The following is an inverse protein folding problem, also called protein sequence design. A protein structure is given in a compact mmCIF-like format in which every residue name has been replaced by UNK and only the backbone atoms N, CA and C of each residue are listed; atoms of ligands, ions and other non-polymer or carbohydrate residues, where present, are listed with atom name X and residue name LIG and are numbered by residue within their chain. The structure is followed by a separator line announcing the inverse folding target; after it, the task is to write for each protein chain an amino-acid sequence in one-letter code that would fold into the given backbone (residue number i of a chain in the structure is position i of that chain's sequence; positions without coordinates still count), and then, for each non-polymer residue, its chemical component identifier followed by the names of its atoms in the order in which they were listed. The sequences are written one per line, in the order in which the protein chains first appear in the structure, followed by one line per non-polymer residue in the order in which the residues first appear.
data_IF_460425728038
#
_entry.id   IF_460425728038
#
_cell.length_a   1.000
_cell.length_b   1.000
_cell.length_c   1.000
_cell.angle_alpha   90.00
_cell.angle_beta   90.00
_cell.angle_gamma   90.00
#
_symmetry.space_group_name_H-M   'P 1'
#
loop_
_entity.id
_entity.type
_entity.pdbx_description
1 polymer ?
#
# COMPACT_ATOMS: atom_id res chain seq x y z
N UNK A 1 43.93 -61.19 43.91
CA UNK A 1 42.62 -61.88 43.96
C UNK A 1 41.92 -60.96 42.65
N UNK A 2 41.72 -61.17 42.17
CA UNK A 2 41.88 -62.20 40.91
C UNK A 2 40.66 -61.86 39.06
N UNK A 3 41.85 -62.26 38.66
CA UNK A 3 40.99 -62.28 37.09
C UNK A 3 40.27 -61.36 36.53
N UNK A 4 40.99 -60.85 34.87
CA UNK A 4 40.88 -61.76 33.60
C UNK A 4 39.55 -61.85 33.00
N UNK A 5 39.23 -61.01 31.90
CA UNK A 5 39.92 -61.22 30.52
C UNK A 5 39.05 -60.43 29.39
N UNK A 6 40.23 -60.42 28.53
CA UNK A 6 40.18 -59.63 26.71
C UNK A 6 39.15 -60.28 26.22
N UNK A 7 38.76 -59.48 25.26
CA UNK A 7 38.92 -59.97 24.09
C UNK A 7 38.38 -58.89 22.92
N UNK A 8 39.28 -58.54 21.96
CA UNK A 8 38.63 -57.41 20.61
C UNK A 8 37.62 -58.60 19.75
N UNK A 9 37.27 -57.57 18.57
CA UNK A 9 36.87 -58.19 17.21
C UNK A 9 36.56 -57.09 16.59
N UNK A 10 37.29 -57.35 15.20
CA UNK A 10 37.13 -56.44 13.62
C UNK A 10 35.50 -56.20 12.96
N UNK A 11 35.46 -55.47 12.46
CA UNK A 11 33.96 -55.27 11.84
C UNK A 11 33.65 -55.98 10.40
N UNK A 12 32.83 -56.75 10.20
CA UNK A 12 32.10 -57.80 9.22
C UNK A 12 31.52 -56.94 8.00
N UNK A 13 31.58 -56.71 7.12
CA UNK A 13 30.83 -56.64 6.18
C UNK A 13 29.14 -57.13 5.79
N UNK A 14 28.36 -56.63 5.36
CA UNK A 14 26.99 -57.07 5.50
C UNK A 14 26.78 -57.02 3.97
N UNK A 15 26.43 -57.94 3.14
CA UNK A 15 26.57 -58.43 2.12
C UNK A 15 25.23 -57.89 1.73
N UNK A 16 24.76 -57.23 0.53
CA UNK A 16 23.55 -56.96 0.00
C UNK A 16 22.81 -58.21 -0.69
N UNK A 17 21.80 -58.29 -0.62
CA UNK A 17 20.64 -59.21 -0.68
C UNK A 17 19.47 -58.57 -1.66
N UNK A 18 19.30 -59.63 -2.75
CA UNK A 18 18.14 -58.71 -3.72
C UNK A 18 17.17 -58.93 -2.97
N UNK A 19 15.80 -58.78 -3.46
CA UNK A 19 14.59 -58.97 -3.00
C UNK A 19 14.02 -60.00 -3.74
N UNK A 20 13.82 -61.52 -3.88
CA UNK A 20 12.88 -61.97 -4.21
C UNK A 20 11.39 -61.91 -4.97
N UNK A 21 11.11 -62.01 -5.65
CA UNK A 21 9.59 -62.31 -6.53
C UNK A 21 8.10 -62.67 -5.78
N UNK A 22 7.67 -61.53 -4.82
CA UNK A 22 5.91 -62.32 -4.14
C UNK A 22 5.32 -62.36 -5.27
N UNK A 23 4.73 -63.16 -5.65
CA UNK A 23 3.50 -63.50 -6.98
C UNK A 23 2.20 -62.99 -5.62
N UNK A 24 1.58 -62.23 -6.16
CA UNK A 24 0.28 -61.66 -5.81
C UNK A 24 -1.22 -62.63 -6.71
N UNK A 25 -1.47 -63.57 -5.96
CA UNK A 25 -2.39 -64.35 -6.56
C UNK A 25 -4.26 -62.97 -6.52
N UNK A 26 -4.50 -63.22 -7.08
CA UNK A 26 -5.53 -62.05 -7.73
C UNK A 26 -6.65 -62.74 -7.31
N UNK A 27 -7.11 -61.37 -6.51
CA UNK A 27 -8.04 -62.03 -5.75
C UNK A 27 -9.62 -60.94 -6.83
N UNK A 28 -10.30 -61.60 -7.27
CA UNK A 28 -11.58 -61.17 -8.33
C UNK A 28 -12.78 -61.28 -7.53
N UNK A 29 -13.08 -60.54 -6.38
CA UNK A 29 -13.70 -60.24 -5.54
C UNK A 29 -14.45 -58.87 -6.52
N UNK A 30 -16.17 -59.30 -6.55
CA UNK A 30 -16.99 -58.04 -7.22
C UNK A 30 -17.43 -57.56 -5.70
N UNK A 31 -17.10 -56.08 -6.08
CA UNK A 31 -17.24 -54.76 -5.32
C UNK A 31 -18.70 -54.73 -5.27
N UNK A 32 -19.31 -54.62 -4.08
CA UNK A 32 -20.19 -54.09 -3.57
C UNK A 32 -20.84 -53.52 -4.62
N UNK A 33 -22.20 -53.41 -4.76
CA UNK A 33 -23.32 -52.35 -5.75
C UNK A 33 -22.74 -51.07 -5.18
N UNK A 34 -22.92 -50.68 -3.82
CA UNK A 34 -23.48 -49.67 -2.70
C UNK A 34 -21.84 -48.78 -3.29
N UNK A 35 -20.41 -49.26 -3.36
CA UNK A 35 -19.24 -48.98 -3.00
C UNK A 35 -18.94 -48.43 -5.12
N UNK A 36 -19.48 -49.27 -6.41
CA UNK A 36 -19.79 -48.70 -7.16
C UNK A 36 -20.70 -47.23 -7.05
N UNK A 37 -22.00 -47.10 -6.88
CA UNK A 37 -22.40 -46.43 -6.89
C UNK A 37 -21.94 -44.74 -6.65
N UNK A 38 -21.39 -44.99 -5.05
CA UNK A 38 -20.52 -44.70 -4.28
C UNK A 38 -19.38 -43.35 -5.04
N UNK A 39 -18.44 -44.22 -5.34
CA UNK A 39 -17.67 -43.80 -6.35
C UNK A 39 -17.62 -43.27 -7.93
N UNK A 40 -18.87 -43.60 -8.75
CA UNK A 40 -19.91 -43.12 -9.31
C UNK A 40 -20.33 -41.79 -9.59
N UNK A 41 -20.92 -41.43 -7.90
CA UNK A 41 -21.46 -40.51 -8.02
C UNK A 41 -20.40 -39.57 -7.28
N UNK A 42 -19.33 -39.84 -6.80
CA UNK A 42 -18.25 -38.87 -6.40
C UNK A 42 -17.77 -38.73 -7.49
N UNK A 43 -17.53 -39.05 -8.54
CA UNK A 43 -16.90 -38.97 -9.93
C UNK A 43 -17.41 -37.92 -10.90
N UNK A 44 -19.17 -38.16 -10.87
CA UNK A 44 -19.75 -36.91 -10.87
C UNK A 44 -19.78 -35.96 -10.77
N UNK A 45 -20.25 -35.67 -9.18
CA UNK A 45 -19.57 -34.65 -8.21
C UNK A 45 -18.17 -33.69 -8.95
N UNK A 46 -17.44 -34.64 -8.94
CA UNK A 46 -16.46 -33.94 -9.59
C UNK A 46 -16.33 -33.51 -10.49
N UNK A 47 -17.05 -33.80 -11.70
CA UNK A 47 -17.53 -33.96 -12.99
C UNK A 47 -18.10 -32.21 -12.88
N UNK A 48 -18.73 -32.46 -12.64
CA UNK A 48 -19.82 -31.41 -12.52
C UNK A 48 -19.06 -29.85 -11.67
N UNK A 49 -18.20 -30.02 -10.90
CA UNK A 49 -17.37 -28.78 -10.11
C UNK A 49 -16.48 -28.73 -11.30
N UNK A 50 -16.21 -29.90 -12.61
CA UNK A 50 -15.40 -29.40 -13.69
C UNK A 50 -15.64 -28.97 -14.25
N UNK A 51 -17.01 -29.07 -14.53
CA UNK A 51 -18.04 -28.30 -15.35
C UNK A 51 -18.24 -26.70 -15.02
N UNK A 52 -18.75 -26.47 -13.78
CA UNK A 52 -18.87 -25.25 -13.71
C UNK A 52 -18.01 -24.72 -13.30
N UNK A 53 -16.77 -24.75 -13.22
CA UNK A 53 -15.32 -24.06 -13.29
C UNK A 53 -15.03 -23.80 -14.78
N UNK A 54 -15.54 -24.60 -15.78
CA UNK A 54 -15.47 -24.31 -17.43
C UNK A 54 -16.78 -23.30 -17.32
N UNK A 55 -17.52 -23.62 -17.28
CA UNK A 55 -18.89 -22.26 -17.29
C UNK A 55 -18.81 -20.61 -16.60
N UNK A 56 -17.94 -21.06 -15.96
CA UNK A 56 -17.26 -20.10 -15.28
C UNK A 56 -16.44 -19.18 -16.20
N UNK A 57 -15.37 -20.25 -16.85
CA UNK A 57 -14.38 -19.95 -17.81
C UNK A 57 -14.94 -19.22 -19.19
N UNK A 58 -16.16 -19.46 -19.37
CA UNK A 58 -17.11 -19.55 -20.51
C UNK A 58 -18.40 -18.26 -20.80
N UNK A 59 -17.84 -17.19 -19.57
CA UNK A 59 -18.92 -16.27 -18.99
C UNK A 59 -18.50 -14.96 -19.91
N UNK A 60 -16.71 -15.36 -19.66
CA UNK A 60 -16.09 -13.84 -20.37
C UNK A 60 -16.15 -13.66 -21.70
N UNK A 61 -17.14 -13.42 -22.42
CA UNK A 61 -17.01 -12.74 -23.95
C UNK A 61 -15.39 -11.57 -24.21
N UNK A 62 -14.48 -12.48 -24.20
CA UNK A 62 -13.06 -11.79 -24.48
C UNK A 62 -12.79 -12.74 -25.44
N UNK A 63 -12.78 -12.38 -27.11
CA UNK A 63 -11.95 -12.66 -28.15
C UNK A 63 -12.50 -11.87 -29.42
N UNK A 64 -12.95 -10.42 -28.92
CA UNK A 64 -12.71 -9.40 -30.33
C UNK A 64 -11.01 -8.96 -30.06
N UNK A 65 -10.86 -9.95 -31.27
CA UNK A 65 -9.60 -10.26 -32.13
C UNK A 65 -9.92 -9.08 -33.15
N UNK A 66 -9.43 -7.83 -33.27
CA UNK A 66 -9.12 -7.07 -34.12
C UNK A 66 -8.05 -6.91 -34.83
N UNK A 67 -8.35 -7.86 -35.85
CA UNK A 67 -7.50 -7.81 -37.53
C UNK A 67 -6.82 -6.50 -37.55
N UNK A 68 -5.43 -6.06 -37.22
CA UNK A 68 -4.86 -5.13 -37.90
C UNK A 68 -4.65 -4.99 -39.58
N UNK A 69 -5.93 -3.93 -39.24
CA UNK A 69 -6.21 -4.04 -41.01
C UNK A 69 -4.92 -2.66 -41.26
N UNK A 70 -4.20 -3.06 -42.16
CA UNK A 70 -3.00 -2.27 -42.84
C UNK A 70 -3.60 -1.65 -43.80
N UNK A 71 -4.35 -0.06 -43.43
CA UNK A 71 -4.78 0.53 -43.99
C UNK A 71 -3.45 1.75 -45.13
N UNK A 72 -3.06 1.12 -46.42
CA UNK A 72 -2.82 1.91 -47.26
C UNK A 72 -3.17 2.96 -47.86
N UNK A 73 -2.88 4.09 -47.51
CA UNK A 73 -3.55 5.42 -47.47
C UNK A 73 -3.06 5.57 -48.69
N UNK A 74 -4.34 5.92 -50.41
CA UNK A 74 -3.83 6.96 -50.99
C UNK A 74 -3.85 7.86 -50.90
N UNK A 75 -2.92 8.27 -51.33
CA UNK A 75 -2.85 9.68 -51.62
C UNK A 75 -4.36 10.84 -52.63
N UNK A 76 -4.74 11.15 -52.20
CA UNK A 76 -5.70 12.37 -52.84
C UNK A 76 -5.20 13.62 -52.73
N UNK A 77 -4.30 14.34 -53.60
CA UNK A 77 -4.27 15.74 -53.83
C UNK A 77 -5.71 16.28 -53.93
N UNK A 78 -5.47 17.36 -52.87
CA UNK A 78 -6.13 18.78 -53.05
C UNK A 78 -5.26 19.83 -52.39
N UNK A 79 -4.71 20.39 -53.02
CA UNK A 79 -4.37 22.20 -52.51
C UNK A 79 -5.25 23.30 -52.04
N UNK A 80 -5.20 23.77 -51.31
CA UNK A 80 -5.49 24.95 -50.76
C UNK A 80 -4.44 25.40 -49.98
N UNK A 81 -3.52 26.98 -50.07
CA UNK A 81 -3.23 27.54 -49.07
C UNK A 81 -3.52 28.75 -48.57
N UNK A 82 -3.60 28.40 -47.19
CA UNK A 82 -3.78 29.49 -46.12
C UNK A 82 -3.58 29.33 -44.62
N UNK A 83 -2.69 30.05 -43.69
CA UNK A 83 -2.98 30.51 -42.59
C UNK A 83 -1.81 29.92 -41.96
N UNK A 84 -0.39 30.15 -42.54
CA UNK A 84 0.51 29.85 -40.91
C UNK A 84 -0.25 30.51 -39.60
N UNK A 85 0.08 29.45 -38.69
CA UNK A 85 0.48 29.68 -37.55
C UNK A 85 -1.10 28.91 -36.40
N UNK A 86 -0.25 27.50 -36.27
CA UNK A 86 -0.41 27.38 -34.92
C UNK A 86 0.09 25.31 -35.19
N UNK A 87 1.88 25.54 -35.18
CA UNK A 87 2.08 24.02 -35.16
C UNK A 87 3.50 23.59 -34.53
N UNK A 88 3.12 23.29 -32.87
CA UNK A 88 4.04 22.45 -32.09
C UNK A 88 3.22 21.88 -30.64
N UNK A 89 2.01 21.57 -31.55
CA UNK A 89 1.39 20.40 -30.50
C UNK A 89 2.36 19.23 -30.91
N UNK A 90 3.40 18.37 -30.44
CA UNK A 90 3.89 16.70 -30.90
C UNK A 90 2.78 15.53 -30.01
N UNK A 91 2.42 15.25 -31.44
CA UNK A 91 1.65 14.24 -31.17
C UNK A 91 1.87 13.58 -29.86
N UNK A 92 0.96 13.70 -28.59
CA UNK A 92 0.89 12.76 -27.62
C UNK A 92 0.48 11.53 -27.91
N UNK A 93 1.53 10.37 -28.29
CA UNK A 93 1.49 9.00 -28.80
C UNK A 93 0.42 8.37 -28.16
N UNK A 94 -1.23 7.95 -27.87
CA UNK A 94 -2.00 7.44 -27.27
C UNK A 94 -2.05 6.33 -26.44
N UNK A 95 -0.75 5.75 -27.47
CA UNK A 95 -0.25 4.20 -26.89
C UNK A 95 0.31 4.43 -25.12
N UNK A 96 0.42 5.49 -24.67
CA UNK A 96 1.26 5.53 -23.79
C UNK A 96 0.37 6.30 -22.64
N UNK A 97 -1.23 5.98 -22.49
CA UNK A 97 -2.10 6.33 -21.41
C UNK A 97 -2.19 5.51 -20.69
N UNK A 98 -2.07 6.18 -19.53
CA UNK A 98 -2.25 4.90 -18.05
C UNK A 98 -3.88 4.74 -18.14
N UNK A 99 -3.97 3.62 -18.38
CA UNK A 99 -5.60 3.13 -18.03
C UNK A 99 -5.08 2.03 -16.51
N UNK A 100 -5.96 2.37 -15.42
CA UNK A 100 -5.83 1.52 -14.30
C UNK A 100 -5.91 0.65 -14.26
N UNK A 101 -7.12 0.09 -15.13
CA UNK A 101 -7.66 -1.24 -15.39
C UNK A 101 -7.01 -2.46 -16.27
N UNK A 102 -5.80 -1.93 -16.78
CA UNK A 102 -4.48 -2.82 -17.74
C UNK A 102 -3.57 -2.25 -17.33
N UNK A 103 -3.49 -1.48 -16.14
CA UNK A 103 -1.62 -1.30 -15.90
C UNK A 103 -1.69 -2.14 -14.17
N UNK A 104 -1.27 -3.36 -14.00
CA UNK A 104 -0.64 -3.46 -12.70
C UNK A 104 0.34 -2.77 -11.79
N UNK A 105 -0.06 -2.06 -11.33
CA UNK A 105 0.97 -1.45 -10.64
C UNK A 105 1.88 -2.01 -9.41
N UNK A 106 1.20 -3.31 -9.09
CA UNK A 106 2.32 -4.22 -8.02
C UNK A 106 2.79 -5.23 -8.44
N UNK A 107 2.94 -5.01 -9.69
CA UNK A 107 3.95 -5.78 -10.33
C UNK A 107 5.52 -5.06 -11.42
N UNK A 108 6.26 -5.13 -10.83
CA UNK A 108 7.56 -3.62 -11.42
C UNK A 108 8.52 -4.10 -10.20
N UNK A 109 9.73 -3.18 -11.35
CA UNK A 109 10.92 -2.49 -9.94
C UNK A 109 11.27 -1.37 -9.59
N UNK A 110 12.23 -1.42 -8.67
CA UNK A 110 12.63 -0.03 -9.02
C UNK A 110 13.96 -0.24 -9.54
N UNK A 111 13.92 1.44 -10.63
CA UNK A 111 14.93 1.77 -11.48
C UNK A 111 15.58 2.64 -10.83
N UNK A 112 17.55 3.17 -10.88
CA UNK A 112 17.91 3.91 -10.28
C UNK A 112 18.02 4.69 -11.12
N UNK A 113 17.67 6.21 -10.72
CA UNK A 113 18.01 6.81 -12.82
C UNK A 113 18.92 8.27 -11.88
N UNK A 114 20.13 8.46 -11.80
CA UNK A 114 20.85 9.74 -11.52
C UNK A 114 20.24 10.85 -12.08
N UNK A 115 19.59 11.06 -13.05
CA UNK A 115 18.96 12.24 -13.63
C UNK A 115 17.64 12.96 -13.80
N UNK A 116 16.74 11.95 -12.55
CA UNK A 116 15.74 12.71 -11.44
C UNK A 116 16.39 13.49 -11.54
N UNK A 117 15.46 14.82 -10.85
CA UNK A 117 15.35 15.54 -9.79
C UNK A 117 13.88 15.90 -9.07
N UNK A 118 14.11 15.48 -8.01
CA UNK A 118 13.18 15.80 -6.89
C UNK A 118 12.67 17.14 -7.14
N UNK A 119 11.23 17.10 -7.30
CA UNK A 119 10.50 18.63 -7.79
C UNK A 119 10.27 19.39 -6.71
N UNK A 120 11.21 18.83 -5.53
CA UNK A 120 11.30 19.98 -4.35
C UNK A 120 12.36 19.20 -3.43
N UNK A 121 12.70 19.80 -2.33
CA UNK A 121 13.42 19.64 -1.35
C UNK A 121 12.77 19.79 -0.27
N UNK A 122 12.66 18.88 1.18
CA UNK A 122 13.11 19.58 2.44
C UNK A 122 13.38 20.88 2.89
N UNK A 123 14.20 21.58 2.33
CA UNK A 123 14.26 22.57 2.42
C UNK A 123 14.00 24.15 1.80
N UNK A 124 13.69 23.45 -0.04
CA UNK A 124 12.65 24.19 -0.71
C UNK A 124 11.09 24.73 -0.33
N UNK A 125 10.27 23.01 0.06
CA UNK A 125 9.07 23.44 0.41
C UNK A 125 8.93 23.89 2.18
N UNK A 126 8.22 24.81 2.52
CA UNK A 126 7.87 24.96 3.40
C UNK A 126 7.46 24.53 4.34
N UNK A 127 6.04 23.30 3.71
CA UNK A 127 5.34 22.48 4.04
C UNK A 127 5.81 21.20 4.41
N UNK A 128 6.96 20.79 4.58
CA UNK A 128 7.38 19.79 5.13
C UNK A 128 7.28 19.64 6.32
N UNK A 129 6.60 18.67 7.49
CA UNK A 129 7.32 18.72 9.21
C UNK A 129 8.60 18.19 9.08
N UNK A 130 9.22 18.40 10.47
CA UNK A 130 10.53 17.84 10.70
C UNK A 130 10.51 16.62 10.76
N UNK A 131 9.47 15.62 11.21
CA UNK A 131 9.53 14.25 11.42
C UNK A 131 9.87 13.77 9.65
N UNK A 132 9.96 14.07 8.70
CA UNK A 132 9.89 13.96 7.18
C UNK A 132 11.47 14.72 6.83
N UNK A 133 11.91 15.50 7.06
CA UNK A 133 12.68 16.67 6.64
C UNK A 133 14.50 16.04 6.78
N UNK A 134 14.43 15.04 6.16
CA UNK A 134 15.59 13.89 6.65
C UNK A 134 17.09 14.51 6.19
N UNK A 135 16.90 15.13 5.17
CA UNK A 135 18.66 15.97 4.61
C UNK A 135 18.63 17.48 5.74
N UNK A 136 17.62 17.83 6.17
CA UNK A 136 17.04 19.01 7.10
C UNK A 136 17.90 18.44 8.48
N UNK A 137 17.36 17.49 8.50
CA UNK A 137 17.89 16.54 10.13
C UNK A 137 19.45 16.24 9.96
N UNK A 138 20.02 16.12 9.03
CA UNK A 138 21.10 16.08 9.10
C UNK A 138 21.65 14.47 8.33
N UNK A 139 20.53 14.32 7.34
CA UNK A 139 20.73 13.03 6.42
C UNK A 139 21.86 13.42 5.29
N UNK A 140 22.98 12.63 5.38
CA UNK A 140 23.94 12.92 4.01
C UNK A 140 23.72 12.07 2.92
N UNK A 141 23.28 10.88 2.63
CA UNK A 141 22.98 10.08 1.70
C UNK A 141 21.61 10.53 0.67
N UNK A 142 21.79 11.02 -0.14
CA UNK A 142 21.13 11.01 -1.19
C UNK A 142 20.45 10.27 -2.40
N UNK A 143 20.52 9.27 -2.24
CA UNK A 143 20.50 7.89 -2.98
C UNK A 143 19.18 7.56 -3.33
N UNK A 144 18.66 7.48 -2.15
CA UNK A 144 17.12 6.96 -2.23
C UNK A 144 15.79 7.94 -2.75
N UNK A 145 16.58 9.28 -3.17
CA UNK A 145 15.73 9.93 -4.38
C UNK A 145 15.85 10.11 -5.25
N UNK A 146 16.30 8.79 -5.63
CA UNK A 146 16.43 8.51 -7.44
C UNK A 146 16.27 7.42 -7.40
N UNK A 147 15.39 7.01 -7.50
CA UNK A 147 14.69 5.85 -7.12
C UNK A 147 13.15 5.76 -8.27
N UNK A 148 13.11 5.19 -9.25
CA UNK A 148 11.52 5.42 -9.93
C UNK A 148 10.93 3.89 -10.09
N UNK A 149 9.66 3.75 -9.20
CA UNK A 149 9.23 2.57 -9.79
C UNK A 149 8.52 2.60 -11.29
N UNK A 150 9.16 1.10 -11.87
CA UNK A 150 8.53 1.02 -12.94
C UNK A 150 7.45 -0.11 -13.26
N UNK A 151 6.46 -0.22 -13.42
CA UNK A 151 5.59 -1.44 -13.25
C UNK A 151 5.95 -2.48 -14.97
N UNK A 152 6.19 -3.84 -14.64
CA UNK A 152 6.22 -4.61 -15.34
C UNK A 152 5.32 -4.39 -16.98
N UNK A 153 4.24 -4.17 -17.07
CA UNK A 153 3.60 -4.10 -18.44
C UNK A 153 3.04 -2.85 -18.48
N UNK A 154 3.21 -2.10 -18.14
CA UNK A 154 2.70 -0.26 -18.75
C UNK A 154 4.24 0.70 -17.83
N UNK A 155 3.35 1.89 -18.40
CA UNK A 155 4.42 3.16 -18.54
C UNK A 155 3.15 3.73 -17.14
N UNK A 156 4.42 4.09 -16.00
CA UNK A 156 4.20 5.00 -14.87
C UNK A 156 3.87 5.98 -15.37
N UNK A 157 3.18 7.09 -15.55
CA UNK A 157 3.28 8.63 -16.15
C UNK A 157 4.17 9.47 -14.99
N UNK A 158 5.02 10.27 -14.97
CA UNK A 158 5.59 11.26 -14.46
C UNK A 158 4.53 11.93 -13.59
N UNK A 159 4.88 12.61 -12.69
CA UNK A 159 4.15 13.58 -11.61
C UNK A 159 4.43 14.74 -12.53
N UNK A 160 2.90 15.27 -13.33
CA UNK A 160 3.02 16.73 -13.57
C UNK A 160 2.02 17.84 -12.36
N UNK A 161 2.45 18.56 -12.27
CA UNK A 161 2.06 19.71 -10.93
C UNK A 161 0.99 20.61 -11.45
N UNK A 162 0.81 20.72 -13.01
CA UNK A 162 -0.34 21.71 -13.57
C UNK A 162 -1.25 20.45 -13.68
N UNK A 163 -1.09 19.58 -14.99
CA UNK A 163 -2.19 18.49 -14.73
C UNK A 163 -2.77 18.32 -13.42
N UNK A 164 -2.39 17.92 -12.41
CA UNK A 164 -2.37 17.97 -11.07
C UNK A 164 -3.73 19.05 -10.56
N UNK A 165 -3.09 20.08 -10.60
CA UNK A 165 -4.02 21.34 -10.48
C UNK A 165 -5.00 21.57 -11.19
N UNK A 166 -4.72 21.16 -12.62
CA UNK A 166 -5.95 21.19 -13.28
C UNK A 166 -6.89 20.21 -12.97
N UNK A 167 -6.92 19.29 -13.03
CA UNK A 167 -7.68 18.07 -12.28
C UNK A 167 -8.15 18.54 -10.84
N UNK A 168 -7.79 19.25 -10.22
CA UNK A 168 -8.36 19.47 -9.09
C UNK A 168 -8.78 21.31 -9.46
N UNK A 169 -9.10 21.85 -9.66
CA UNK A 169 -9.90 23.02 -10.68
C UNK A 169 -11.04 22.98 -9.60
N UNK A 170 -11.00 23.72 -9.07
CA UNK A 170 -12.77 23.53 -8.17
C UNK A 170 -13.31 22.77 -7.64
N UNK A 171 -12.26 22.32 -7.04
CA UNK A 171 -12.64 20.59 -6.55
C UNK A 171 -11.73 20.92 -5.31
N UNK A 172 -12.78 20.10 -4.50
CA UNK A 172 -11.98 19.44 -2.60
C UNK A 172 -11.21 18.33 -2.75
N UNK A 173 -10.00 18.21 -2.43
CA UNK A 173 -9.62 17.17 -1.96
C UNK A 173 -9.60 16.49 -0.62
N UNK A 174 -9.71 15.92 0.14
CA UNK A 174 -9.41 15.27 1.49
C UNK A 174 -8.34 14.04 1.71
N UNK A 175 -7.11 13.87 2.29
CA UNK A 175 -6.43 12.87 2.87
C UNK A 175 -6.95 12.70 4.32
N UNK A 176 -7.79 11.52 4.46
CA UNK A 176 -8.14 11.80 6.00
C UNK A 176 -7.45 10.19 6.45
N UNK A 177 -6.24 10.02 7.43
CA UNK A 177 -5.57 8.77 8.41
C UNK A 177 -4.62 9.34 8.90
N UNK A 178 -3.96 8.67 9.16
CA UNK A 178 -2.64 8.46 10.32
C UNK A 178 -1.83 9.06 9.44
N UNK A 179 -0.63 8.73 10.15
CA UNK A 179 0.48 9.91 9.97
C UNK A 179 1.42 9.86 8.72
N UNK A 180 1.23 8.21 7.80
CA UNK A 180 1.32 8.38 6.98
C UNK A 180 0.69 8.99 5.50
N UNK A 181 -0.58 8.95 6.02
CA UNK A 181 -1.51 9.92 4.91
C UNK A 181 -1.15 11.03 5.21
N UNK A 182 -0.62 12.10 6.27
CA UNK A 182 -0.62 13.15 6.15
C UNK A 182 1.25 13.23 5.92
N UNK A 183 2.14 12.15 5.81
CA UNK A 183 3.22 12.24 4.82
C UNK A 183 2.74 12.11 3.64
N UNK A 184 1.85 11.30 2.91
CA UNK A 184 1.40 12.04 1.66
C UNK A 184 0.86 13.00 1.02
N UNK A 185 0.10 13.46 1.72
CA UNK A 185 -0.71 14.95 1.46
C UNK A 185 0.68 15.47 1.53
N UNK A 186 1.41 15.68 2.59
CA UNK A 186 2.43 16.50 2.81
C UNK A 186 3.33 16.89 1.31
N UNK A 187 4.12 15.52 1.01
CA UNK A 187 4.40 15.61 -0.78
C UNK A 187 3.35 15.94 -1.85
N UNK A 188 2.25 15.81 -1.48
CA UNK A 188 1.38 15.80 -2.74
C UNK A 188 1.40 17.48 -3.00
N UNK A 189 1.21 18.29 -1.48
CA UNK A 189 1.19 20.12 -1.40
C UNK A 189 2.57 20.12 -1.76
N UNK A 190 3.52 19.50 -1.71
CA UNK A 190 5.08 20.30 -1.94
C UNK A 190 5.83 19.83 -3.62
N UNK A 191 5.03 18.90 -4.38
CA UNK A 191 4.80 18.58 -5.35
C UNK A 191 4.38 19.65 -6.35
N UNK A 192 3.14 20.56 -6.07
CA UNK A 192 2.43 21.19 -6.54
C UNK A 192 3.02 22.52 -5.78
N UNK A 193 3.22 22.87 -4.86
CA UNK A 193 3.13 24.43 -4.22
C UNK A 193 4.32 25.01 -5.03
N UNK A 194 5.46 24.90 -5.89
CA UNK A 194 6.02 25.19 -6.20
C UNK A 194 5.82 26.71 -7.82
N UNK A 195 4.69 25.46 -8.12
CA UNK A 195 4.73 26.05 -9.09
C UNK A 195 3.05 27.37 -9.29
N UNK A 196 2.57 27.22 -7.62
CA UNK A 196 1.67 28.71 -7.55
C UNK A 196 2.58 29.69 -6.88
N UNK A 197 2.12 30.39 -7.48
CA UNK A 197 3.19 32.14 -7.04
C UNK A 197 2.74 32.09 -5.46
N UNK A 198 3.43 32.95 -4.63
CA UNK A 198 3.21 32.99 -3.12
C UNK A 198 1.82 33.79 -2.35
N UNK A 199 1.27 34.26 -3.43
CA UNK A 199 0.02 35.06 -2.94
C UNK A 199 -0.96 34.57 -3.51
N UNK A 200 -0.97 33.42 -4.34
CA UNK A 200 -1.76 32.68 -4.65
C UNK A 200 -1.93 31.41 -4.33
N UNK A 201 -1.31 30.91 -3.14
CA UNK A 201 -1.49 30.22 -2.09
C UNK A 201 -1.31 30.44 -0.88
N UNK A 202 -2.01 29.51 -0.11
CA UNK A 202 -2.23 29.92 1.76
C UNK A 202 -2.22 28.19 2.59
N UNK A 203 -1.67 28.34 3.29
CA UNK A 203 -1.60 27.07 4.06
C UNK A 203 -2.15 27.49 5.86
N UNK A 204 -3.38 26.77 5.90
CA UNK A 204 -3.84 27.09 7.42
C UNK A 204 -3.43 25.34 8.38
N UNK A 205 -2.93 25.61 9.40
CA UNK A 205 -2.13 24.20 10.24
C UNK A 205 -2.89 24.42 11.34
N UNK A 206 -3.32 23.53 11.48
CA UNK A 206 -4.29 23.04 12.55
C UNK A 206 -3.85 21.13 13.65
N UNK A 207 -3.93 21.00 14.79
CA UNK A 207 -3.82 19.67 15.01
C UNK A 207 -4.83 18.71 14.70
N UNK A 208 -5.60 18.99 14.32
CA UNK A 208 -6.41 17.66 13.37
C UNK A 208 -6.93 17.92 12.34
N UNK A 209 -6.28 19.18 11.29
CA UNK A 209 -6.88 19.56 9.90
C UNK A 209 -5.87 20.23 9.56
N UNK A 210 -5.16 20.25 8.07
CA UNK A 210 -4.67 20.82 7.67
C UNK A 210 -5.11 21.23 6.25
N UNK A 211 -5.10 22.70 6.10
CA UNK A 211 -6.08 23.06 4.46
C UNK A 211 -5.00 23.87 4.10
N UNK A 212 -4.36 23.47 2.28
CA UNK A 212 -3.47 23.74 1.28
C UNK A 212 -4.88 24.66 0.73
N UNK A 213 -4.52 25.97 0.30
CA UNK A 213 -5.37 26.33 -1.48
C UNK A 213 -4.55 26.57 -2.08
N UNK A 214 -5.04 26.62 -3.52
CA UNK A 214 -4.48 26.88 -4.78
C UNK A 214 -5.76 27.82 -5.21
N UNK A 215 -5.40 28.94 -5.06
CA UNK A 215 -6.51 30.19 -5.10
C UNK A 215 -7.09 30.05 -6.69
N UNK A 216 -5.95 30.39 -7.54
CA UNK A 216 -6.51 30.29 -8.82
C UNK A 216 -7.14 29.32 -9.36
N UNK A 217 -6.92 28.19 -8.84
CA UNK A 217 -7.62 26.53 -9.26
C UNK A 217 -8.49 26.94 -8.78
N UNK A 218 -8.98 27.70 -7.99
CA UNK A 218 -9.89 27.65 -6.72
C UNK A 218 -10.38 25.76 -6.08
N UNK A 219 -9.20 25.90 -5.80
CA UNK A 219 -8.80 24.07 -5.03
C UNK A 219 -8.31 24.33 -3.84
N UNK A 220 -8.37 23.05 -2.89
CA UNK A 220 -8.37 23.14 -1.52
C UNK A 220 -7.66 21.30 -1.40
N UNK A 221 -6.89 21.58 -0.77
CA UNK A 221 -6.10 20.21 -0.61
C UNK A 221 -5.77 19.94 1.19
N UNK A 222 -6.51 18.95 1.28
CA UNK A 222 -7.00 18.83 2.98
C UNK A 222 -6.07 17.74 3.58
N UNK A 223 -6.33 17.72 5.00
CA UNK A 223 -5.79 16.34 5.84
C UNK A 223 -6.81 16.63 6.94
N UNK A 224 -7.14 15.49 7.20
CA UNK A 224 -7.78 15.45 8.58
C UNK A 224 -7.60 14.08 9.16
N UNK A 225 -6.73 14.07 10.32
CA UNK A 225 -6.43 13.46 11.45
C UNK A 225 -7.00 12.75 11.79
N UNK A 226 -7.06 11.29 11.22
CA UNK A 226 -8.48 10.28 11.60
C UNK A 226 -7.56 9.34 11.15
N UNK A 227 -6.57 8.51 13.06
CA UNK A 227 -5.64 7.24 12.15
C UNK A 227 -6.35 6.08 12.31
N UNK A 228 -7.49 5.21 13.18
CA UNK A 228 -8.41 4.34 12.81
C UNK A 228 -9.76 4.72 12.12
N UNK A 229 -9.92 6.03 11.31
CA UNK A 229 -11.17 6.72 10.73
C UNK A 229 -12.38 5.86 11.33
N UNK A 230 -12.15 5.21 12.40
CA UNK A 230 -13.35 4.84 13.69
C UNK A 230 -12.51 5.94 14.83
N UNK A 231 -14.38 6.12 15.31
CA UNK A 231 -13.52 7.17 17.10
C UNK A 231 -12.66 6.54 17.97
N UNK A 232 -11.67 7.27 18.48
CA UNK A 232 -10.66 6.69 19.39
C UNK A 232 -10.73 7.82 20.65
N UNK A 233 -9.99 6.76 21.76
CA UNK A 233 -9.57 7.79 22.88
C UNK A 233 -8.46 9.33 22.65
N UNK A 234 -7.72 8.74 21.46
CA UNK A 234 -6.45 9.63 21.08
C UNK A 234 -6.63 10.25 19.76
N UNK A 235 -7.52 10.98 19.38
CA UNK A 235 -7.98 11.70 18.04
C UNK A 235 -7.74 13.08 18.48
N UNK A 236 -8.08 13.39 19.62
CA UNK A 236 -7.08 14.58 20.16
C UNK A 236 -5.78 15.07 20.99
N UNK A 237 -6.24 14.00 21.70
CA UNK A 237 -4.56 13.88 22.58
C UNK A 237 -4.04 12.59 22.43
N UNK A 238 -2.81 12.55 21.37
CA UNK A 238 -2.24 11.25 21.14
C UNK A 238 -1.59 10.41 22.94
N UNK A 239 -2.34 9.76 22.60
CA UNK A 239 -2.04 8.86 24.25
C UNK A 239 -0.70 7.74 23.47
N UNK A 240 0.24 6.98 24.84
CA UNK A 240 0.79 6.20 24.44
C UNK A 240 0.19 4.86 24.13
N UNK A 241 0.39 4.17 23.43
CA UNK A 241 -0.24 2.79 22.20
C UNK A 241 -0.93 2.07 23.59
N UNK A 242 -0.18 2.01 24.64
CA UNK A 242 -1.35 0.86 25.53
C UNK A 242 -2.14 1.24 26.05
N UNK A 243 -2.63 2.82 26.13
CA UNK A 243 -3.89 3.55 26.55
C UNK A 243 -4.86 3.49 25.57
N UNK A 244 -4.46 3.37 24.35
CA UNK A 244 -5.49 3.70 23.01
C UNK A 244 -6.34 2.31 23.30
N UNK A 245 -7.85 3.04 23.07
CA UNK A 245 -9.15 2.65 22.85
C UNK A 245 -9.66 2.74 21.48
N UNK A 246 -10.31 2.04 20.94
CA UNK A 246 -10.76 1.75 19.42
C UNK A 246 -12.05 1.77 19.16
N UNK A 247 -12.98 2.49 19.00
CA UNK A 247 -14.68 2.49 19.26
C UNK A 247 -14.67 2.33 18.08
N UNK A 248 -15.34 0.87 17.29
CA UNK A 248 -14.70 0.10 16.11
C UNK A 248 -15.82 0.53 15.18
N UNK A 249 -17.36 0.49 16.08
CA UNK A 249 -18.58 0.29 15.80
C UNK A 249 -19.10 1.99 15.30
N UNK A 250 -17.95 2.45 15.58
CA UNK A 250 -18.10 4.27 15.41
C UNK A 250 -17.84 4.56 14.15
N UNK A 251 -18.06 5.24 13.38
CA UNK A 251 -17.09 6.22 12.75
C UNK A 251 -16.57 6.88 12.86
N UNK A 252 -14.98 8.17 12.61
CA UNK A 252 -14.52 9.30 13.38
C UNK A 252 -15.36 10.33 13.62
N UNK A 253 -15.56 11.40 14.24
CA UNK A 253 -16.01 12.90 14.38
C UNK A 253 -15.78 13.34 12.96
N UNK A 254 -13.90 13.11 13.23
CA UNK A 254 -14.12 13.90 11.60
C UNK A 254 -14.95 13.34 10.47
N UNK A 255 -15.62 12.86 10.31
CA UNK A 255 -16.57 12.05 8.97
C UNK A 255 -17.40 13.17 8.57
N UNK A 256 -17.55 14.02 9.75
CA UNK A 256 -18.70 15.02 8.83
C UNK A 256 -17.81 16.51 8.27
N UNK A 257 -16.60 15.92 8.29
CA UNK A 257 -15.65 17.06 7.66
C UNK A 257 -15.55 16.56 6.01
N UNK A 258 -15.31 15.38 5.55
CA UNK A 258 -15.28 14.72 4.66
C UNK A 258 -16.23 14.74 3.91
N UNK A 259 -17.63 14.82 3.98
CA UNK A 259 -19.33 15.27 3.70
C UNK A 259 -18.70 16.13 2.41
N UNK A 260 -19.12 15.74 1.21
CA UNK A 260 -19.15 17.02 0.44
C UNK A 260 -17.95 17.33 -0.52
N UNK A 261 -16.77 16.58 -0.44
CA UNK A 261 -15.53 16.65 -0.91
C UNK A 261 -15.58 15.86 -2.20
N UNK A 262 -15.08 16.37 -3.58
CA UNK A 262 -15.29 15.98 -4.79
C UNK A 262 -13.91 14.36 -4.72
N UNK A 263 -12.96 14.74 -4.40
CA UNK A 263 -12.11 13.25 -3.73
C UNK A 263 -11.71 13.22 -2.73
N UNK A 264 -11.95 11.84 -1.94
CA UNK A 264 -11.32 11.58 -0.70
C UNK A 264 -10.18 10.67 -0.78
N UNK A 265 -9.66 10.77 -0.01
CA UNK A 265 -8.15 9.70 -0.28
C UNK A 265 -7.73 8.96 1.58
N UNK A 266 -7.88 8.05 1.79
CA UNK A 266 -8.41 7.07 2.84
C UNK A 266 -6.73 6.26 3.33
N UNK A 267 -6.21 6.31 4.17
CA UNK A 267 -5.77 5.20 4.80
C UNK A 267 -5.59 4.79 6.06
N UNK A 268 -5.27 4.30 6.71
CA UNK A 268 -5.50 3.63 8.05
C UNK A 268 -4.51 1.89 8.15
N UNK A 269 -3.54 2.50 9.03
CA UNK A 269 -2.85 0.90 8.82
C UNK A 269 -1.57 0.72 9.92
N UNK A 270 -0.90 2.03 10.30
CA UNK A 270 0.40 1.48 11.44
C UNK A 270 -0.15 1.79 12.94
N UNK A 271 -1.07 2.46 13.03
CA UNK A 271 -2.15 2.84 14.59
C UNK A 271 -2.59 1.42 15.25
N UNK A 272 -3.13 0.68 13.99
CA UNK A 272 -3.55 -0.77 13.93
C UNK A 272 -1.87 -1.72 14.54
N UNK A 273 -1.02 -1.58 14.11
CA UNK A 273 -0.21 -2.54 14.53
C UNK A 273 0.50 -2.31 15.54
N UNK A 274 -0.19 -1.67 17.02
CA UNK A 274 0.46 -1.55 18.27
C UNK A 274 1.02 -2.95 18.79
N UNK A 275 0.01 -4.18 18.56
CA UNK A 275 0.48 -5.37 19.06
C UNK A 275 -1.07 -6.71 18.58
N UNK A 276 -1.05 -7.78 19.28
CA UNK A 276 -2.00 -8.71 18.91
C UNK A 276 -3.33 -8.48 19.29
N UNK A 277 -3.41 -7.26 20.37
CA UNK A 277 -4.42 -7.11 20.54
C UNK A 277 -4.90 -6.04 21.01
N UNK A 278 -6.02 -5.47 20.65
CA UNK A 278 -6.23 -3.84 20.42
C UNK A 278 -7.44 -3.62 21.86
N UNK A 279 -7.39 -3.33 22.54
CA UNK A 279 -8.71 -1.98 23.21
C UNK A 279 -10.02 -1.62 22.76
N UNK A 280 -10.71 -2.35 22.59
CA UNK A 280 -12.10 -1.94 21.87
C UNK A 280 -12.90 -1.28 22.56
N UNK A 281 -14.12 -0.92 21.74
CA UNK A 281 -15.19 -0.89 22.71
C UNK A 281 -16.38 -0.66 21.15
N UNK A 282 -17.10 -1.69 21.91
CA UNK A 282 -18.71 -1.65 20.99
C UNK A 282 -19.90 -1.33 22.13
N UNK A 283 -20.79 -1.00 21.51
CA UNK A 283 -22.07 -0.12 22.01
C UNK A 283 -21.77 0.78 22.78
N UNK A 284 -22.26 1.48 24.57
CA UNK A 284 -22.58 1.99 24.85
C UNK A 284 -21.81 1.88 26.49
N UNK A 285 -21.12 2.49 27.32
CA UNK A 285 -20.91 2.45 28.66
C UNK A 285 -21.66 1.51 29.53
N UNK A 286 -22.54 0.47 29.89
CA UNK A 286 -22.96 0.26 30.98
C UNK A 286 -22.88 -0.78 31.37
N UNK A 287 -21.77 -1.86 31.56
CA UNK A 287 -21.49 -2.87 32.38
C UNK A 287 -20.18 -3.06 32.62
N UNK A 288 -19.70 -3.04 34.24
CA UNK A 288 -18.12 -3.35 34.20
C UNK A 288 -16.79 -2.57 34.08
N UNK A 289 -16.19 -2.87 35.28
CA UNK A 289 -15.60 -1.89 35.48
C UNK A 289 -13.95 -1.97 35.01
N UNK A 290 -13.82 -2.62 33.52
CA UNK A 290 -12.83 -1.93 32.47
C UNK A 290 -13.19 -1.70 31.08
N UNK A 291 -13.97 -0.46 30.51
CA UNK A 291 -15.12 -0.51 29.61
C UNK A 291 -14.54 -0.65 28.11
N UNK A 292 -13.64 -1.38 27.85
CA UNK A 292 -13.19 -2.39 26.52
C UNK A 292 -12.74 -3.61 26.59
N UNK A 293 -12.93 -4.35 25.46
CA UNK A 293 -12.68 -5.82 25.17
C UNK A 293 -11.35 -5.83 24.27
N UNK A 294 -10.48 -7.29 24.71
CA UNK A 294 -9.47 -7.04 23.57
C UNK A 294 -9.81 -7.86 22.70
N UNK A 295 -9.70 -7.85 21.40
CA UNK A 295 -9.52 -8.17 20.11
C UNK A 295 -8.47 -8.39 19.34
N UNK A 296 -8.39 -9.32 18.81
CA UNK A 296 -7.39 -9.59 18.46
C UNK A 296 -7.02 -8.64 16.96
N UNK A 297 -5.98 -8.05 16.28
CA UNK A 297 -5.59 -6.89 15.61
C UNK A 297 -6.63 -6.84 14.17
N UNK A 298 -6.75 -7.90 13.55
CA UNK A 298 -7.04 -8.26 12.43
C UNK A 298 -8.68 -8.33 12.64
N UNK A 299 -9.15 -8.77 13.60
CA UNK A 299 -10.53 -8.75 14.32
C UNK A 299 -11.04 -7.49 14.07
N UNK A 300 -10.32 -6.73 15.07
CA UNK A 300 -10.59 -5.33 14.98
C UNK A 300 -10.51 -4.23 13.85
N UNK A 301 -9.48 -4.85 13.24
CA UNK A 301 -9.34 -3.96 11.73
C UNK A 301 -10.37 -3.98 11.20
N UNK A 302 -10.91 -4.89 10.96
CA UNK A 302 -11.89 -5.70 10.05
C UNK A 302 -13.20 -4.93 10.17
N UNK A 303 -13.80 -5.21 11.77
CA UNK A 303 -14.59 -4.14 12.40
C UNK A 303 -14.94 -2.58 11.93
N UNK A 304 -13.55 -2.24 12.34
CA UNK A 304 -13.40 -0.65 12.19
C UNK A 304 -13.41 -0.39 10.68
N UNK A 305 -13.00 -1.05 9.70
CA UNK A 305 -12.85 -1.02 8.48
C UNK A 305 -14.37 -0.87 8.12
N UNK A 306 -15.26 -2.12 8.60
CA UNK A 306 -16.51 -1.89 8.32
C UNK A 306 -17.60 -1.26 8.44
N UNK A 307 -17.17 -0.50 9.57
CA UNK A 307 -17.82 1.03 9.73
C UNK A 307 -17.46 1.60 9.28
N UNK A 308 -16.37 1.84 8.99
CA UNK A 308 -16.18 3.03 7.33
C UNK A 308 -16.67 3.05 6.74
N UNK A 309 -16.95 1.63 6.24
CA UNK A 309 -16.83 1.36 4.56
C UNK A 309 -18.52 1.41 4.87
N UNK A 310 -19.60 0.94 5.57
CA UNK A 310 -20.91 1.55 5.80
C UNK A 310 -21.11 2.69 5.55
N UNK A 311 -20.30 3.56 6.61
CA UNK A 311 -20.55 5.12 6.16
C UNK A 311 -20.27 5.78 4.89
N UNK A 312 -19.18 5.22 4.50
CA UNK A 312 -19.04 5.64 2.95
C UNK A 312 -20.79 5.24 2.16
N UNK A 313 -20.85 4.00 1.85
CA UNK A 313 -22.02 3.22 0.98
C UNK A 313 -22.98 4.13 1.73
N UNK A 314 -23.31 4.78 2.84
CA UNK A 314 -24.56 5.21 3.32
C UNK A 314 -24.57 7.04 3.08
N UNK A 315 -23.27 7.53 3.02
CA UNK A 315 -23.33 9.10 2.93
C UNK A 315 -22.69 9.59 1.83
N UNK A 316 -21.56 8.71 0.94
CA UNK A 316 -21.12 9.41 -0.01
C UNK A 316 -21.87 8.91 -1.05
N UNK A 317 -22.21 10.14 -2.34
CA UNK A 317 -22.74 10.01 -3.37
C UNK A 317 -21.73 9.99 -4.53
N UNK A 318 -21.44 8.49 -5.25
CA UNK A 318 -20.55 7.83 -6.29
C UNK A 318 -20.23 8.52 -7.58
N UNK A 319 -21.70 9.31 -7.64
CA UNK A 319 -21.61 10.60 -8.88
C UNK A 319 -20.62 11.19 -8.31
N UNK A 320 -20.86 12.43 -7.92
CA UNK A 320 -20.30 13.24 -7.04
C UNK A 320 -18.55 13.35 -6.09
N UNK A 321 -18.20 12.42 -5.81
CA UNK A 321 -17.09 11.82 -5.04
C UNK A 321 -16.58 10.78 -5.44
N UNK A 322 -15.05 11.04 -6.06
CA UNK A 322 -14.70 9.82 -5.58
C UNK A 322 -13.81 9.36 -4.71
N UNK A 323 -13.40 7.87 -4.25
CA UNK A 323 -13.47 7.53 -3.12
C UNK A 323 -11.80 6.20 -3.61
N UNK A 324 -10.43 7.30 -3.05
CA UNK A 324 -9.49 6.33 -2.52
C UNK A 324 -9.15 5.72 -1.35
N UNK A 325 -8.87 4.43 -1.25
CA UNK A 325 -8.01 3.89 -0.49
C UNK A 325 -6.28 3.85 -0.73
N UNK A 326 -5.55 4.38 0.18
CA UNK A 326 -4.38 4.10 -0.11
C UNK A 326 -3.90 2.84 1.09
N UNK A 327 -3.52 1.58 0.49
CA UNK A 327 -3.16 0.66 0.98
C UNK A 327 -2.18 0.39 2.14
N UNK A 328 -1.59 -0.41 2.89
CA UNK A 328 -0.92 -0.70 3.86
C UNK A 328 0.75 0.21 3.37
N UNK A 329 1.45 1.25 4.63
CA UNK A 329 2.45 1.29 4.39
C UNK A 329 3.50 0.51 5.31
N UNK A 330 4.71 -0.31 4.59
CA UNK A 330 5.80 -0.90 4.84
C UNK A 330 6.33 -0.57 6.20
N UNK A 331 7.00 -1.25 7.11
CA UNK A 331 7.55 -1.04 8.14
C UNK A 331 8.54 -1.72 8.55
N UNK A 332 9.67 -1.47 8.44
CA UNK A 332 11.27 -2.24 8.27
C UNK A 332 12.02 -2.31 9.31
N UNK A 333 11.70 -2.77 10.37
CA UNK A 333 11.31 -2.99 11.99
C UNK A 333 12.78 -3.72 12.19
N UNK A 334 13.08 -5.44 10.75
CA UNK A 334 14.02 -6.01 11.29
C UNK A 334 14.93 -6.75 10.22
N UNK A 335 16.29 -6.03 10.42
CA UNK A 335 17.29 -6.14 9.24
C UNK A 335 17.28 -7.29 8.58
N UNK A 336 16.87 -8.41 9.71
CA UNK A 336 17.27 -10.03 9.59
C UNK A 336 16.45 -10.20 8.11
N UNK A 337 15.30 -9.60 8.18
CA UNK A 337 14.02 -9.61 6.96
C UNK A 337 14.88 -9.23 5.40
N UNK A 338 15.68 -8.62 5.19
CA UNK A 338 16.43 -8.38 4.22
C UNK A 338 17.89 -9.49 4.28
N UNK A 339 18.36 -10.22 5.30
CA UNK A 339 19.69 -10.94 5.27
C UNK A 339 21.07 -10.11 5.78
N UNK A 340 20.55 -9.23 7.20
CA UNK A 340 21.42 -8.90 7.72
C UNK A 340 21.18 -8.35 9.19
N UNK A 341 22.23 -9.84 9.99
CA UNK A 341 21.85 -10.29 10.89
C UNK A 341 21.98 -8.88 12.08
N UNK A 342 23.04 -8.81 11.94
CA UNK A 342 23.53 -7.33 12.83
C UNK A 342 23.48 -6.16 12.79
N UNK A 343 22.42 -5.96 11.69
CA UNK A 343 21.45 -4.78 11.29
C UNK A 343 20.59 -3.78 12.36
N UNK A 344 20.69 -2.77 12.31
CA UNK A 344 19.91 -1.97 13.20
C UNK A 344 18.64 -1.29 12.88
N UNK A 345 17.60 -2.01 12.80
CA UNK A 345 16.57 -1.80 12.01
C UNK A 345 16.36 -1.60 10.86
N UNK A 346 16.06 -0.21 10.04
CA UNK A 346 16.47 0.52 9.21
C UNK A 346 17.84 1.17 9.07
N UNK A 347 18.39 1.35 10.06
CA UNK A 347 19.59 2.67 10.27
C UNK A 347 20.29 2.08 8.90
N UNK A 348 21.35 3.11 8.60
CA UNK A 348 22.21 2.59 7.43
C UNK A 348 22.12 1.81 6.45
N UNK A 349 20.74 1.67 5.85
CA UNK A 349 20.28 1.28 4.60
C UNK A 349 20.18 2.09 3.59
N UNK A 350 20.88 2.19 2.63
CA UNK A 350 20.85 3.33 1.27
C UNK A 350 20.81 2.52 -0.10
N UNK A 351 20.32 1.40 0.18
CA UNK A 351 19.77 0.96 -1.36
C UNK A 351 18.12 0.12 -0.66
N UNK A 352 17.56 0.01 -2.22
CA UNK A 352 16.16 -0.95 -1.88
C UNK A 352 16.82 -2.57 -2.19
N UNK A 353 15.82 -3.05 -1.41
CA UNK A 353 15.98 -4.51 -1.26
C UNK A 353 15.50 -4.55 -2.94
N UNK A 354 16.84 -5.50 -3.49
CA UNK A 354 16.34 -5.74 -5.16
C UNK A 354 15.72 -7.49 -5.52
N UNK A 355 15.94 -8.16 -4.18
CA UNK A 355 14.62 -9.60 -4.11
C UNK A 355 13.59 -9.33 -4.81
N UNK A 356 13.52 -9.85 -5.78
CA UNK A 356 11.56 -9.85 -6.58
C UNK A 356 10.86 -10.65 -5.13
N UNK A 357 9.68 -10.10 -5.38
CA UNK A 357 8.29 -10.53 -4.53
C UNK A 357 9.29 -10.33 -2.84
N UNK A 358 10.22 -9.56 -2.69
CA UNK A 358 10.39 -9.17 -0.91
C UNK A 358 8.98 -9.22 0.02
N UNK A 359 9.14 -9.46 0.71
CA UNK A 359 8.24 -9.36 2.23
C UNK A 359 9.23 -9.54 3.73
N UNK A 360 8.64 -8.33 4.06
CA UNK A 360 9.69 -8.18 5.46
C UNK A 360 8.14 -8.29 6.45
N UNK A 361 8.67 -8.84 7.90
CA UNK A 361 7.79 -9.09 9.04
C UNK A 361 7.05 -7.93 9.23
N UNK A 362 7.51 -6.69 8.97
CA UNK A 362 6.58 -5.43 9.39
C UNK A 362 5.25 -5.53 8.71
N UNK A 363 4.92 -6.18 7.61
CA UNK A 363 3.60 -6.38 7.13
C UNK A 363 2.84 -7.15 6.91
N UNK A 364 1.31 -6.75 7.49
CA UNK A 364 0.60 -8.32 7.86
C UNK A 364 -0.20 -8.05 6.85
N UNK A 365 -0.25 -9.67 6.01
CA UNK A 365 -0.82 -9.72 4.97
C UNK A 365 -2.44 -10.07 5.15
N UNK A 366 -2.55 -10.68 6.73
CA UNK A 366 -4.01 -10.80 6.84
C UNK A 366 -4.66 -9.23 7.29
N UNK A 367 -3.83 -8.32 7.28
CA UNK A 367 -4.46 -7.25 7.07
C UNK A 367 -4.90 -6.62 6.07
N UNK A 368 -4.23 -6.91 5.15
CA UNK A 368 -4.59 -6.44 3.34
C UNK A 368 -5.44 -7.29 3.17
N UNK A 369 -5.59 -8.60 3.51
CA UNK A 369 -6.88 -9.40 2.75
C UNK A 369 -8.08 -8.78 3.76
N UNK A 370 -8.55 -8.09 4.90
CA UNK A 370 -8.85 -7.77 5.63
C UNK A 370 -9.11 -6.41 4.51
N UNK A 371 -8.53 -5.75 3.86
CA UNK A 371 -9.11 -4.37 3.31
C UNK A 371 -9.81 -4.85 1.76
N UNK A 372 -9.36 -5.88 1.11
CA UNK A 372 -9.74 -6.40 0.16
C UNK A 372 -11.08 -7.00 0.52
N UNK A 373 -11.14 -7.90 1.42
CA UNK A 373 -12.16 -8.45 1.62
C UNK A 373 -13.52 -7.19 1.96
N UNK A 374 -13.59 -6.03 2.36
CA UNK A 374 -14.36 -4.81 3.01
C UNK A 374 -14.66 -4.30 1.62
N UNK A 375 -13.75 -3.52 0.87
CA UNK A 375 -14.13 -2.77 -0.17
C UNK A 375 -14.33 -3.47 -1.18
N UNK A 376 -14.08 -4.94 -1.26
CA UNK A 376 -14.77 -5.55 -2.77
C UNK A 376 -16.41 -6.03 -2.77
N UNK A 377 -16.33 -5.27 -1.09
CA UNK A 377 -18.37 -5.63 -0.95
C UNK A 377 -19.14 -4.28 -0.45
N UNK A 378 -18.27 -3.06 -1.00
CA UNK A 378 -18.68 -2.15 -0.66
C UNK A 378 -19.80 -1.79 -1.95
N UNK A 379 -20.56 -0.76 -2.25
CA UNK A 379 -21.54 -0.37 -3.29
C UNK A 379 -20.89 1.02 -3.99
N UNK A 380 -20.12 1.99 -2.82
CA UNK A 380 -19.63 3.03 -3.46
C UNK A 380 -18.02 2.43 -4.53
N UNK A 381 -18.06 2.30 -5.12
CA UNK A 381 -16.41 1.99 -6.06
C UNK A 381 -15.64 2.85 -5.21
N UNK A 382 -14.17 2.27 -4.94
CA UNK A 382 -13.19 3.01 -3.99
C UNK A 382 -12.26 2.29 -4.99
N UNK A 383 -11.50 3.45 -5.85
CA UNK A 383 -10.21 3.09 -6.18
C UNK A 383 -8.76 2.90 -4.99
N UNK A 384 -8.49 1.82 -5.22
CA UNK A 384 -7.16 1.44 -4.07
C UNK A 384 -5.91 1.08 -4.84
N UNK A 385 -5.17 2.58 -3.70
CA UNK A 385 -3.72 2.45 -4.37
C UNK A 385 -3.23 1.53 -3.88
N UNK A 386 -2.42 0.23 -4.10
CA UNK A 386 -1.79 -0.49 -3.91
C UNK A 386 -0.40 -0.47 -3.70
N UNK A 387 0.02 0.25 -2.80
CA UNK A 387 1.44 0.74 -2.30
C UNK A 387 2.27 0.04 -1.81
N UNK A 388 1.58 -1.32 -1.36
CA UNK A 388 2.60 -1.82 -0.17
C UNK A 388 3.61 -2.83 -1.08
N UNK A 389 3.84 -3.34 -1.94
CA UNK A 389 4.80 -4.54 -2.29
C UNK A 389 5.68 -3.41 -2.83
N UNK A 390 5.83 -2.11 -3.68
CA UNK A 390 6.90 -1.50 -4.13
C UNK A 390 7.37 -0.63 -2.95
N UNK A 391 6.68 -0.49 -2.04
CA UNK A 391 7.31 0.30 -0.22
C UNK A 391 7.83 -0.93 0.61
N UNK A 392 7.52 -2.09 0.47
CA UNK A 392 8.61 -3.09 0.70
C UNK A 392 9.90 -3.26 0.39
N UNK A 393 10.34 -2.61 -1.02
CA UNK A 393 11.46 -2.63 -1.54
C UNK A 393 12.56 -1.90 -0.78
N UNK A 394 11.75 -0.57 -0.34
CA UNK A 394 12.55 0.96 -0.05
C UNK A 394 13.04 0.60 1.46
N UNK A 395 13.44 -0.47 1.94
CA UNK A 395 14.64 -0.09 3.60
C UNK A 395 14.96 1.02 3.94
N UNK A 396 15.46 1.59 2.09
CA UNK A 396 16.79 2.72 2.42
C UNK A 396 15.99 4.16 2.40
N UNK A 397 14.47 4.35 2.27
CA UNK A 397 14.18 5.39 2.15
C UNK A 397 13.66 6.08 3.43
N UNK A 398 13.03 5.63 4.11
CA UNK A 398 13.00 5.59 5.88
C UNK A 398 13.56 6.78 6.79
N UNK A 399 12.80 7.87 7.43
CA UNK A 399 14.07 8.90 8.22
C UNK A 399 14.63 8.23 9.04
N UNK A 400 14.95 7.20 9.43
CA UNK A 400 15.54 6.41 10.74
C UNK A 400 15.65 7.50 11.66
N UNK A 401 17.06 7.84 12.30
CA UNK A 401 17.57 8.87 13.59
C UNK A 401 16.97 10.08 12.86
N UNK A 402 16.80 10.61 11.32
CA UNK A 402 16.70 11.95 10.77
C UNK A 402 15.31 12.38 11.19
N UNK A 403 15.15 12.25 12.56
CA UNK A 403 13.10 12.53 12.58
C UNK A 403 13.30 13.47 13.75
N UNK A 404 11.92 13.70 14.38
CA UNK A 404 11.56 14.03 15.58
C UNK A 404 11.25 13.20 16.00
N UNK A 405 11.10 13.13 17.64
CA UNK A 405 10.57 12.54 18.67
C UNK A 405 10.16 13.46 19.65
N UNK A 406 8.82 13.57 19.90
CA UNK A 406 8.48 14.62 20.99
C UNK A 406 8.18 16.09 21.06
N UNK A 407 8.54 16.10 19.79
CA UNK A 407 8.20 17.36 19.50
C UNK A 407 9.97 17.98 19.15
N UNK A 408 11.10 17.45 19.45
CA UNK A 408 12.46 17.79 19.05
C UNK A 408 12.85 16.84 17.94
N UNK A 409 14.03 17.56 17.81
CA UNK A 409 14.93 16.84 16.69
C UNK A 409 15.45 15.72 18.13
N UNK A 410 16.09 14.19 17.73
CA UNK A 410 16.87 13.49 18.22
C UNK A 410 18.44 14.06 18.80
N UNK A 411 18.70 14.15 19.78
CA UNK A 411 20.27 14.22 20.72
C UNK A 411 21.03 13.42 19.67
N UNK A 412 22.53 13.61 20.20
CA UNK A 412 23.69 12.71 19.69
C UNK A 412 23.96 11.43 20.31
N UNK A 413 23.39 11.58 21.78
CA UNK A 413 22.96 10.15 22.08
C UNK A 413 22.21 9.02 21.88
N UNK A 414 20.66 10.14 21.96
CA UNK A 414 19.70 9.02 21.28
C UNK A 414 20.55 9.07 19.28
N UNK A 415 21.18 9.78 18.80
CA UNK A 415 21.19 9.20 17.53
C UNK A 415 22.56 7.89 17.63
N UNK A 416 22.88 7.93 18.84
CA UNK A 416 24.04 6.94 18.67
C UNK A 416 23.50 5.33 19.35
N UNK A 417 21.97 5.59 19.80
CA UNK A 417 20.91 4.14 19.76
C UNK A 417 19.75 3.91 18.88
N UNK A 418 20.35 3.59 17.48
CA UNK A 418 19.65 3.70 16.63
C UNK A 418 18.22 2.55 16.95
N UNK A 419 19.59 1.38 17.47
CA UNK A 419 18.32 0.44 17.81
C UNK A 419 16.78 0.84 18.42
N UNK A 420 17.05 1.95 19.75
CA UNK A 420 15.78 2.42 20.50
C UNK A 420 15.15 3.37 18.88
N UNK A 421 16.06 4.47 19.06
CA UNK A 421 15.65 5.77 18.15
C UNK A 421 14.98 5.58 16.91
N UNK A 422 15.12 4.74 15.91
CA UNK A 422 15.29 4.89 14.49
C UNK A 422 14.18 4.56 13.78
N UNK A 423 13.44 5.47 13.57
CA UNK A 423 12.03 5.82 13.03
C UNK A 423 11.90 4.82 11.75
N UNK A 424 11.42 3.95 11.87
CA UNK A 424 11.56 2.36 10.50
C UNK A 424 10.05 2.43 10.04
N UNK A 425 8.82 3.48 10.00
CA UNK A 425 8.02 3.81 9.77
C UNK A 425 7.89 4.77 8.60
N UNK A 426 8.08 6.19 9.34
CA UNK A 426 7.79 7.46 8.36
C UNK A 426 8.99 7.34 7.52
N UNK A 427 8.90 8.17 5.99
CA UNK A 427 9.70 8.30 4.94
C UNK A 427 10.38 9.60 4.95
N UNK A 428 11.21 10.05 4.55
CA UNK A 428 11.75 10.84 4.07
C UNK A 428 11.12 11.52 2.91
N UNK A 429 10.92 12.88 3.00
CA UNK A 429 10.52 13.72 1.95
C UNK A 429 11.55 14.55 1.41
N UNK A 430 11.95 14.84 0.19
CA UNK A 430 11.04 14.28 -1.28
C UNK A 430 11.64 12.48 -0.95
N UNK A 431 10.03 11.78 -1.34
CA UNK A 431 10.52 10.50 -1.40
C UNK A 431 10.08 9.16 -1.79
N UNK A 432 9.43 7.88 -1.11
CA UNK A 432 8.92 6.85 -1.33
C UNK A 432 7.10 7.53 -1.74
N UNK A 433 6.63 8.68 -0.58
CA UNK A 433 4.98 9.36 -0.87
C UNK A 433 5.14 10.02 -2.15
N UNK A 434 6.05 10.17 -2.95
CA UNK A 434 6.19 11.01 -4.16
C UNK A 434 5.36 9.99 -4.94
N UNK A 435 6.11 8.95 -4.78
CA UNK A 435 5.56 8.17 -5.86
C UNK A 435 4.19 7.44 -5.69
N UNK A 436 3.76 7.60 -4.49
CA UNK A 436 2.34 7.13 -4.11
C UNK A 436 1.09 8.61 -5.02
N UNK A 437 2.09 9.64 -4.97
CA UNK A 437 1.15 10.72 -5.19
C UNK A 437 1.17 10.58 -6.92
N UNK A 438 2.20 10.28 -8.13
CA UNK A 438 2.72 10.10 -9.07
C UNK A 438 1.12 8.95 -9.26
N UNK A 439 1.45 7.76 -8.87
CA UNK A 439 0.28 6.82 -9.06
C UNK A 439 -1.09 6.90 -8.57
N UNK A 440 -1.51 7.90 -7.64
CA UNK A 440 -2.46 8.29 -6.68
C UNK A 440 -3.27 9.79 -8.39
N UNK A 441 -2.55 10.32 -8.89
CA UNK A 441 -2.61 11.28 -10.26
C UNK A 441 -2.74 10.59 -11.11
N UNK A 442 -1.80 9.52 -11.45
CA UNK A 442 -2.26 8.32 -12.46
C UNK A 442 -3.68 7.87 -12.42
N UNK A 443 -4.08 7.13 -11.40
CA UNK A 443 -5.85 7.02 -11.41
C UNK A 443 -6.78 8.43 -11.47
N UNK A 444 -6.37 9.34 -11.51
CA UNK A 444 -6.91 10.75 -10.86
C UNK A 444 -7.73 11.22 -12.25
#
# INVERSE_FOLDING_TARGET
MGTVKDTATLPQRLFVASPSTIMMKGYRGKLPLSIITVTLCGFAFLALLYTERLSFLSSSSFLKSKSCARRTSAVVKAKDETAEKNLENPELDDRFEFDPEECDITRGKWVFNRSIKPLYTDRSCPYVDRQFSCVKNGRLDLDYRHWEWQPDDCYLPKFDPEVALEKLRGKRLVFAGDSLQRSQWESFVCMIEWTIPPQKKSMKRGKIRNVFKAKEYNASIEFYWAPFLVESNTEVNILEPKKRIIKVDSVSKQSKNWEGADILAFNTYVWWMIGLRLKTLWGSFANGEEGYAQLDTPVAYKIGLKTWANWIDSTINPNKTRVFFTTMSSIHSKSKDWGREDGLKCFNETKPVMKKKFWGSGSNKDMMSVVAGVINKMKVPVSVLNITQLSEYRIDAHSSIYTETGGRLLNDEEKADPGRHADCIHWCLPGVPDTWNQIFLAHL
#
